data_IF_715535235606
#
_entry.id   IF_715535235606
#
_cell.length_a   1.000
_cell.length_b   1.000
_cell.length_c   1.000
_cell.angle_alpha   90.00
_cell.angle_beta   90.00
_cell.angle_gamma   90.00
#
_symmetry.space_group_name_H-M   'P 1'
#
loop_
_entity.id
_entity.type
_entity.pdbx_description
1 polymer ?
#
# COMPACT_ATOMS: atom_id res chain seq x y z
N UNK A 1 -15.60 -1.69 8.81
CA UNK A 1 -16.54 -2.75 7.91
C UNK A 1 -15.14 -2.47 6.75
N UNK A 2 -15.29 -3.89 6.29
CA UNK A 2 -13.70 -3.85 5.52
C UNK A 2 -14.58 -3.83 3.58
N UNK A 3 -13.99 -3.28 3.08
CA UNK A 3 -14.72 -3.02 1.66
C UNK A 3 -13.36 -3.05 0.68
N UNK A 4 -13.68 -4.22 -0.47
CA UNK A 4 -12.34 -4.26 -1.33
C UNK A 4 -12.93 -3.57 -2.65
N UNK A 5 -11.76 -2.26 -3.31
CA UNK A 5 -12.26 -2.16 -4.70
C UNK A 5 -12.15 -3.08 -5.77
N UNK A 6 -12.19 -3.02 -7.18
CA UNK A 6 -12.22 -3.72 -8.23
C UNK A 6 -10.67 -3.85 -8.76
N UNK A 7 -10.01 -5.07 -8.60
CA UNK A 7 -8.87 -5.25 -9.34
C UNK A 7 -8.27 -4.26 -10.71
N UNK A 8 -7.08 -3.87 -10.73
CA UNK A 8 -6.84 -3.39 -11.96
C UNK A 8 -5.58 -3.93 -11.98
N UNK A 9 -5.61 -4.14 -13.78
CA UNK A 9 -4.84 -5.21 -14.30
C UNK A 9 -3.62 -4.20 -14.86
N UNK A 10 -2.49 -4.23 -14.47
CA UNK A 10 -1.24 -3.70 -15.23
C UNK A 10 -0.47 -4.21 -16.24
N UNK A 11 -0.06 -3.74 -17.30
CA UNK A 11 0.68 -4.74 -18.42
C UNK A 11 1.79 -4.07 -18.60
N UNK A 12 3.25 -4.69 -18.48
CA UNK A 12 4.56 -4.13 -19.12
C UNK A 12 5.11 -5.49 -19.64
N UNK A 13 5.92 -4.27 -20.84
CA UNK A 13 6.48 -5.35 -21.74
C UNK A 13 8.44 -4.90 -21.17
N UNK A 14 8.81 -6.08 -20.88
CA UNK A 14 10.18 -6.45 -20.53
C UNK A 14 10.98 -7.53 -21.99
N UNK A 15 11.79 -7.05 -22.41
CA UNK A 15 12.29 -7.81 -23.46
C UNK A 15 11.80 -8.54 -24.41
N UNK A 16 11.08 -8.24 -24.82
CA UNK A 16 9.66 -9.11 -25.77
C UNK A 16 8.44 -9.73 -24.77
N UNK A 17 8.86 -10.00 -23.96
CA UNK A 17 7.79 -10.60 -22.46
C UNK A 17 6.83 -9.26 -21.93
N UNK A 18 5.87 -10.03 -21.76
CA UNK A 18 4.59 -9.43 -21.37
C UNK A 18 4.53 -9.86 -20.07
N UNK A 19 5.04 -9.03 -19.03
CA UNK A 19 4.60 -8.91 -17.38
C UNK A 19 3.17 -8.63 -17.03
N UNK A 20 2.68 -9.04 -16.28
CA UNK A 20 1.13 -8.94 -15.67
C UNK A 20 1.51 -9.04 -14.37
N UNK A 21 0.57 -8.27 -13.98
CA UNK A 21 0.40 -7.83 -12.39
C UNK A 21 -1.30 -7.45 -12.33
N UNK A 22 -1.35 -7.72 -10.61
CA UNK A 22 -2.60 -7.16 -10.35
C UNK A 22 -2.61 -6.25 -9.14
N UNK A 23 -3.39 -5.08 -8.88
CA UNK A 23 -2.92 -4.50 -7.85
C UNK A 23 -4.65 -4.15 -7.23
N UNK A 24 -4.83 -4.41 -6.14
CA UNK A 24 -6.14 -4.97 -5.44
C UNK A 24 -5.79 -3.70 -4.19
N UNK A 25 -7.41 -2.78 -3.83
CA UNK A 25 -7.05 -2.22 -2.72
C UNK A 25 -8.21 -2.10 -1.45
N UNK A 26 -8.04 -2.63 -0.79
CA UNK A 26 -8.63 -2.71 0.30
C UNK A 26 -8.93 -1.69 1.67
N UNK A 27 -9.96 -1.80 2.03
CA UNK A 27 -10.23 -0.42 3.25
C UNK A 27 -10.70 -1.47 4.49
N UNK A 28 -9.77 -1.57 5.02
CA UNK A 28 -10.12 -2.37 6.34
C UNK A 28 -10.96 -1.19 7.33
N UNK A 29 -10.72 0.22 7.75
CA UNK A 29 -11.14 0.49 8.19
C UNK A 29 -11.11 1.70 8.71
N UNK A 30 -12.39 2.54 7.57
CA UNK A 30 -12.42 3.63 7.79
C UNK A 30 -11.55 5.23 6.69
N UNK A 31 -10.25 4.77 7.21
CA UNK A 31 -9.06 6.07 7.01
C UNK A 31 -7.92 5.10 6.80
N UNK A 32 -8.15 3.35 7.02
CA UNK A 32 -6.36 2.64 6.60
C UNK A 32 -6.96 1.94 5.11
N UNK A 33 -5.96 2.20 4.68
CA UNK A 33 -6.14 1.50 3.18
C UNK A 33 -4.98 1.05 2.93
N UNK A 34 -5.36 -0.83 2.52
CA UNK A 34 -4.40 -1.44 1.92
C UNK A 34 -4.29 -1.70 0.55
N UNK A 35 -2.92 -1.65 -0.03
CA UNK A 35 -2.72 -1.77 -1.57
C UNK A 35 -2.25 -3.12 -1.23
N UNK A 36 -2.79 -4.76 -1.96
CA UNK A 36 -2.25 -5.60 -2.46
C UNK A 36 -1.85 -5.38 -3.38
N UNK A 37 -0.69 -6.42 -3.73
CA UNK A 37 -0.17 -6.15 -4.98
C UNK A 37 0.78 -7.62 -5.13
N UNK A 38 -0.34 -8.18 -6.00
CA UNK A 38 -0.23 -9.67 -6.57
C UNK A 38 0.94 -9.37 -8.16
N UNK A 39 2.13 -9.45 -8.29
CA UNK A 39 2.86 -9.04 -9.46
C UNK A 39 4.01 -10.22 -9.18
N UNK A 40 4.74 -10.75 -10.55
CA UNK A 40 5.52 -11.10 -10.84
C UNK A 40 6.46 -11.02 -11.26
N UNK A 41 6.68 -9.58 -11.32
CA UNK A 41 8.50 -8.91 -10.52
C UNK A 41 8.01 -7.85 -9.80
N UNK A 42 9.21 -7.63 -8.97
CA UNK A 42 8.66 -6.70 -7.75
C UNK A 42 8.96 -4.85 -7.93
N UNK A 43 9.53 -5.07 -8.94
CA UNK A 43 10.16 -3.37 -8.95
C UNK A 43 9.30 -2.38 -9.88
N UNK A 44 8.61 -3.04 -10.89
CA UNK A 44 7.65 -2.13 -11.54
C UNK A 44 6.34 -2.36 -10.65
N UNK A 45 5.82 -2.81 -9.93
CA UNK A 45 4.55 -2.81 -9.20
C UNK A 45 4.34 -1.77 -7.94
N UNK A 46 5.62 -1.41 -7.48
CA UNK A 46 5.64 -0.97 -6.26
C UNK A 46 5.15 0.92 -6.15
N UNK A 47 5.85 1.38 -7.39
CA UNK A 47 5.25 3.14 -8.05
C UNK A 47 4.25 2.96 -8.22
N UNK A 48 3.64 2.35 -8.93
CA UNK A 48 2.18 1.94 -9.51
C UNK A 48 1.12 1.58 -8.70
N UNK A 49 1.54 0.65 -7.43
CA UNK A 49 0.58 0.83 -6.20
C UNK A 49 0.66 1.79 -5.51
N UNK A 50 1.59 2.44 -5.34
CA UNK A 50 1.54 3.29 -4.11
C UNK A 50 1.31 5.10 -5.00
N UNK A 51 1.34 5.28 -6.26
CA UNK A 51 0.19 5.94 -6.98
C UNK A 51 -0.81 5.94 -7.22
N UNK A 52 -1.59 4.64 -6.99
CA UNK A 52 -3.10 4.22 -7.10
C UNK A 52 -3.51 4.32 -5.23
N UNK A 53 -2.67 3.95 -4.42
CA UNK A 53 -3.57 3.99 -3.40
C UNK A 53 -3.64 5.58 -2.38
N UNK A 54 -2.28 6.50 -3.16
CA UNK A 54 -2.28 7.62 -2.74
C UNK A 54 -3.73 8.49 -3.51
N UNK A 55 -3.94 8.12 -5.01
CA UNK A 55 -4.99 8.63 -5.57
C UNK A 55 -6.62 8.45 -4.62
N UNK A 56 -6.72 7.33 -3.93
CA UNK A 56 -7.72 6.49 -2.88
C UNK A 56 -7.25 7.15 -2.07
N UNK A 57 -6.28 7.62 -1.08
CA UNK A 57 -6.02 8.17 0.45
C UNK A 57 -6.85 10.16 -0.27
N UNK A 58 -5.87 10.41 -1.55
CA UNK A 58 -6.83 11.35 -1.65
C UNK A 58 -8.15 11.95 -2.11
N UNK A 59 -9.00 10.62 -2.31
CA UNK A 59 -10.32 10.83 -2.73
C UNK A 59 -11.18 10.60 -1.11
N UNK A 60 -10.60 10.03 0.20
CA UNK A 60 -10.89 9.55 1.39
C UNK A 60 -11.51 11.04 1.51
N UNK A 61 -12.74 10.94 2.39
CA UNK A 61 -14.21 12.10 2.53
C UNK A 61 -13.81 12.32 3.94
N UNK A 62 -12.72 11.78 4.62
CA UNK A 62 -12.64 12.52 5.75
C UNK A 62 -11.58 12.73 6.15
N UNK A 63 -10.89 14.43 5.96
CA UNK A 63 -9.65 14.79 5.80
C UNK A 63 -9.88 15.26 7.10
N UNK A 64 -9.70 15.25 8.35
CA UNK A 64 -9.46 15.78 9.22
C UNK A 64 -8.59 14.80 10.08
N UNK A 65 -8.43 13.58 9.58
CA UNK A 65 -7.25 12.54 10.31
C UNK A 65 -6.46 12.36 9.16
N UNK A 66 -5.22 11.95 9.51
CA UNK A 66 -3.92 11.43 8.30
C UNK A 66 -4.85 9.97 7.80
N UNK A 67 -4.78 10.02 6.52
CA UNK A 67 -5.12 8.67 5.90
C UNK A 67 -3.70 7.63 5.75
N UNK A 68 -3.83 6.46 6.05
CA UNK A 68 -2.86 5.39 6.58
C UNK A 68 -2.66 4.47 5.71
N UNK A 69 -1.71 3.72 5.06
CA UNK A 69 -1.74 3.34 3.55
C UNK A 69 -0.73 2.28 4.57
N UNK A 70 -0.93 0.85 3.70
CA UNK A 70 0.34 -0.22 3.50
C UNK A 70 -0.11 -0.57 1.79
N UNK A 71 1.38 -0.69 1.46
CA UNK A 71 1.44 -1.54 0.26
C UNK A 71 1.89 -2.93 0.53
N UNK A 72 1.72 -4.08 0.17
CA UNK A 72 2.34 -5.32 0.47
C UNK A 72 2.18 -5.98 -1.07
N UNK A 73 3.26 -6.08 -1.19
CA UNK A 73 3.83 -7.12 -2.54
C UNK A 73 4.54 -8.49 -2.08
N UNK A 74 4.35 -9.12 -2.06
CA UNK A 74 4.46 -10.88 -2.03
C UNK A 74 5.10 -10.83 -0.29
N UNK A 75 5.43 -10.52 0.10
CA UNK A 75 6.53 -10.66 1.39
C UNK A 75 7.34 -9.16 1.77
N UNK A 76 6.96 -8.34 1.38
CA UNK A 76 7.44 -6.78 1.89
C UNK A 76 5.85 -5.69 2.43
N UNK A 77 6.16 -4.84 3.37
CA UNK A 77 5.39 -4.14 3.65
C UNK A 77 6.24 -2.68 3.95
N UNK A 78 5.48 -1.91 2.98
CA UNK A 78 5.80 -0.39 2.94
C UNK A 78 4.58 0.50 3.52
N UNK A 79 4.84 1.03 4.40
CA UNK A 79 3.80 2.04 5.07
C UNK A 79 3.62 3.59 4.63
N UNK A 80 2.61 3.89 4.47
CA UNK A 80 2.09 5.57 3.48
C UNK A 80 1.44 5.59 4.51
N UNK A 81 1.35 7.56 5.05
CA UNK A 81 0.82 8.07 5.30
C UNK A 81 0.54 9.40 4.73
N UNK A 82 -0.63 9.91 4.58
CA UNK A 82 -1.51 10.85 3.49
C UNK A 82 -1.74 11.87 4.51
N UNK A 83 -1.33 12.78 4.80
CA UNK A 83 -1.49 14.27 5.83
C UNK A 83 -2.48 14.90 4.35
N UNK A 84 -4.14 15.77 4.79
CA UNK A 84 -4.41 16.71 3.90
C UNK A 84 -4.37 17.89 4.82
N UNK A 85 -3.54 18.56 4.78
CA UNK A 85 -3.57 19.84 4.87
C UNK A 85 -3.86 21.18 3.52
N UNK A 86 -3.48 22.51 3.91
CA UNK A 86 -3.54 23.29 2.36
C UNK A 86 -2.55 22.99 1.19
N UNK A 87 -1.93 21.57 1.58
CA UNK A 87 -1.23 20.86 0.27
C UNK A 87 -1.21 19.83 0.86
N UNK A 88 -1.10 18.95 0.25
CA UNK A 88 -1.33 17.48 0.16
C UNK A 88 0.17 16.98 0.20
N UNK A 89 0.42 16.26 1.83
CA UNK A 89 1.93 15.53 1.81
C UNK A 89 1.60 14.14 2.50
N UNK A 90 2.80 13.46 1.70
CA UNK A 90 3.21 12.16 2.23
C UNK A 90 4.09 11.98 2.01
N UNK A 91 4.48 10.45 2.95
CA UNK A 91 5.28 9.90 3.55
C UNK A 91 5.34 8.47 3.27
N UNK A 92 6.87 8.06 2.96
CA UNK A 92 6.76 6.24 2.97
C UNK A 92 7.59 6.09 4.37
N UNK A 93 7.43 4.58 5.03
CA UNK A 93 8.16 3.97 6.13
C UNK A 93 9.77 3.47 5.27
N UNK A 94 10.58 3.03 5.62
CA UNK A 94 11.60 1.82 4.87
C UNK A 94 10.61 0.67 4.73
N UNK A 95 11.25 -0.18 3.95
CA UNK A 95 10.51 -1.64 3.74
C UNK A 95 11.05 -2.17 4.53
N UNK A 96 9.79 -2.92 5.00
CA UNK A 96 9.99 -4.44 5.99
C UNK A 96 10.05 -5.55 5.33
N UNK A 97 11.00 -6.43 4.80
CA UNK A 97 10.85 -7.64 4.29
C UNK A 97 10.98 -9.03 5.64
N UNK A 98 9.55 -10.20 5.10
CA UNK A 98 9.30 -11.18 5.71
C UNK A 98 10.98 -11.80 6.10
N UNK A 99 11.70 -11.59 4.72
CA UNK A 99 13.16 -12.54 4.21
C UNK A 99 14.23 -11.48 5.18
N UNK A 100 14.02 -10.94 5.33
CA UNK A 100 14.92 -10.38 6.16
C UNK A 100 15.58 -10.68 8.09
N UNK A 101 16.68 -11.22 8.03
CA UNK A 101 17.33 -11.67 9.24
C UNK A 101 16.75 -10.95 10.61
N UNK A 102 16.32 -9.54 10.21
CA UNK A 102 16.33 -8.90 11.12
C UNK A 102 15.08 -9.08 12.09
N UNK A 103 14.13 -10.24 11.67
CA UNK A 103 12.71 -10.14 11.91
C UNK A 103 12.03 -9.22 11.73
N UNK A 104 11.96 -8.14 10.84
CA UNK A 104 11.11 -6.74 10.60
C UNK A 104 9.55 -7.06 9.96
N UNK A 105 9.52 -8.64 9.94
CA UNK A 105 7.61 -8.73 10.20
C UNK A 105 7.09 -8.62 11.70
N UNK A 106 8.29 -8.62 12.37
CA UNK A 106 7.52 -8.52 13.42
C UNK A 106 7.42 -6.76 14.33
N UNK A 107 8.00 -6.07 12.99
CA UNK A 107 7.95 -4.40 13.51
C UNK A 107 6.39 -4.14 12.47
N UNK A 108 6.47 -4.79 11.44
CA UNK A 108 5.41 -4.67 10.52
C UNK A 108 3.77 -4.98 11.23
N UNK A 109 4.00 -6.08 12.20
CA UNK A 109 2.47 -6.95 12.93
C UNK A 109 2.51 -5.78 13.93
N UNK A 110 3.56 -5.08 14.63
CA UNK A 110 3.50 -4.11 15.64
C UNK A 110 2.76 -3.01 15.70
N UNK A 111 3.04 -2.51 14.51
CA UNK A 111 2.34 -1.46 13.77
C UNK A 111 1.06 -1.24 13.09
N UNK A 112 0.79 -2.71 12.64
CA UNK A 112 -0.49 -2.98 12.35
C UNK A 112 -1.12 -3.26 13.34
N UNK A 113 -0.80 -3.44 14.89
CA UNK A 113 -1.13 -3.88 15.72
C UNK A 113 -1.70 -2.13 16.45
N UNK A 114 -1.02 -1.52 16.57
CA UNK A 114 -1.18 -0.38 16.86
C UNK A 114 -2.48 0.57 16.10
N UNK A 115 -2.61 0.53 14.82
CA UNK A 115 -3.55 1.09 13.75
C UNK A 115 -4.61 0.39 14.45
N UNK A 116 -4.76 -1.18 14.30
CA UNK A 116 -6.12 -1.59 14.59
C UNK A 116 -6.45 -0.98 16.10
N UNK A 117 -5.98 -0.74 16.87
CA UNK A 117 -6.44 -0.23 18.11
C UNK A 117 -6.52 1.56 18.06
N UNK A 118 -6.64 1.99 16.95
CA UNK A 118 -7.03 3.61 16.57
C UNK A 118 -8.58 3.65 16.19
#
# INVERSE_FOLDING_TARGET
QIRAEESVEIMAEDEGTIIRGQLDVLILKEQFWVMAIESKRFSFSMEAGLAQLLAYMMANPHPTKPSLGLIVTGGTFVFVKLVKDAVAQYAISNEFAIRNQGNELYDAFSILKRIGNL
#
